data_IF_303776694308
#
_entry.id   IF_303776694308
#
_cell.length_a   1.000
_cell.length_b   1.000
_cell.length_c   1.000
_cell.angle_alpha   90.00
_cell.angle_beta   90.00
_cell.angle_gamma   90.00
#
_symmetry.space_group_name_H-M   'P 1'
#
loop_
_entity.id
_entity.type
_entity.pdbx_description
1 polymer ?
#
# COMPACT_ATOMS: atom_id res chain seq x y z
N UNK A 1 37.87 -39.91 -47.80
CA UNK A 1 36.85 -39.48 -48.14
C UNK A 1 36.01 -39.95 -46.50
N UNK A 2 35.10 -38.91 -45.92
CA UNK A 2 34.75 -39.14 -44.25
C UNK A 2 34.15 -40.22 -43.85
N UNK A 3 33.56 -40.34 -42.47
CA UNK A 3 33.55 -39.48 -41.41
C UNK A 3 33.59 -40.42 -40.03
N UNK A 4 34.05 -38.81 -39.35
CA UNK A 4 33.16 -38.83 -37.57
C UNK A 4 33.24 -40.29 -36.77
N UNK A 5 33.30 -39.70 -35.71
CA UNK A 5 32.41 -40.20 -34.45
C UNK A 5 32.98 -39.42 -33.41
N UNK A 6 31.93 -38.88 -32.25
CA UNK A 6 32.39 -38.25 -31.28
C UNK A 6 31.94 -39.35 -29.84
N UNK A 7 32.47 -39.22 -28.87
CA UNK A 7 31.73 -39.89 -27.50
C UNK A 7 32.73 -39.47 -26.46
N UNK A 8 32.48 -38.70 -25.30
CA UNK A 8 33.13 -38.19 -24.69
C UNK A 8 33.34 -38.97 -22.90
N UNK A 9 34.19 -39.11 -22.45
CA UNK A 9 34.64 -39.68 -21.60
C UNK A 9 33.76 -39.53 -20.47
N UNK A 10 33.44 -40.43 -19.35
CA UNK A 10 32.75 -40.44 -17.68
C UNK A 10 33.60 -39.62 -16.65
N UNK A 11 32.57 -39.15 -15.94
CA UNK A 11 32.71 -38.80 -14.65
C UNK A 11 31.59 -38.71 -13.89
N UNK A 12 31.37 -40.09 -12.95
CA UNK A 12 30.79 -39.95 -11.84
C UNK A 12 30.64 -38.73 -10.99
N UNK A 13 29.30 -38.78 -10.87
CA UNK A 13 28.18 -37.90 -9.99
C UNK A 13 27.60 -39.18 -8.75
N UNK A 14 28.16 -39.35 -7.36
CA UNK A 14 27.66 -39.94 -6.42
C UNK A 14 26.01 -39.25 -6.44
N UNK A 15 25.36 -40.23 -5.92
CA UNK A 15 23.91 -39.67 -5.47
C UNK A 15 24.46 -39.67 -4.29
N UNK A 16 24.23 -38.51 -3.61
CA UNK A 16 23.86 -38.03 -2.37
C UNK A 16 22.24 -38.36 -1.83
N UNK A 17 21.62 -39.12 -1.39
CA UNK A 17 19.88 -39.37 -0.69
C UNK A 17 19.51 -38.18 -0.11
N UNK A 18 19.22 -36.93 -0.47
CA UNK A 18 19.10 -35.72 0.50
C UNK A 18 17.13 -36.21 0.14
N UNK A 19 16.60 -37.15 0.37
CA UNK A 19 15.24 -36.73 1.17
C UNK A 19 15.16 -35.68 2.02
N UNK A 20 14.97 -34.36 1.51
CA UNK A 20 14.63 -33.57 2.03
C UNK A 20 13.34 -33.29 2.64
N UNK A 21 12.25 -33.66 3.40
CA UNK A 21 10.91 -33.63 3.36
C UNK A 21 10.86 -32.13 3.93
N UNK A 22 10.27 -31.34 2.98
CA UNK A 22 10.24 -29.88 3.61
C UNK A 22 9.01 -29.74 4.22
N UNK A 23 9.01 -29.34 5.62
CA UNK A 23 8.39 -29.05 6.51
C UNK A 23 7.27 -28.59 5.57
N UNK A 24 5.95 -29.22 5.76
CA UNK A 24 4.48 -28.63 5.08
C UNK A 24 4.19 -27.26 5.96
N UNK A 25 4.76 -26.16 5.49
CA UNK A 25 4.11 -24.79 6.56
C UNK A 25 2.30 -25.07 6.05
N UNK A 26 1.88 -25.68 7.05
CA UNK A 26 0.61 -24.63 7.13
C UNK A 26 0.36 -23.89 7.45
N UNK A 27 0.42 -22.73 6.30
CA UNK A 27 0.43 -21.45 6.97
C UNK A 27 -0.90 -21.42 8.17
N UNK A 28 -0.37 -21.38 9.47
CA UNK A 28 -1.60 -21.37 10.51
C UNK A 28 -1.69 -19.97 10.24
N UNK A 29 -3.25 -20.31 9.95
CA UNK A 29 -3.69 -19.00 9.35
C UNK A 29 -4.66 -18.25 10.43
N UNK A 30 -4.08 -18.31 11.52
CA UNK A 30 -5.06 -17.44 12.61
C UNK A 30 -4.98 -16.37 12.21
N UNK A 31 -6.04 -15.46 12.81
CA UNK A 31 -6.44 -13.59 12.73
C UNK A 31 -5.14 -13.46 13.75
N UNK A 32 -5.10 -12.10 13.39
CA UNK A 32 -3.87 -11.14 14.11
C UNK A 32 -4.99 -11.50 15.44
N UNK A 33 -4.14 -11.45 16.55
CA UNK A 33 -4.97 -11.18 17.94
C UNK A 33 -5.16 -9.89 18.18
N UNK A 34 -7.05 -9.37 18.64
CA UNK A 34 -7.03 -7.95 18.51
C UNK A 34 -6.59 -7.82 20.08
N UNK A 35 -5.79 -8.08 20.58
CA UNK A 35 -4.78 -7.76 21.80
C UNK A 35 -3.17 -6.97 21.59
N UNK A 36 -2.96 -7.71 20.06
CA UNK A 36 -1.74 -7.65 19.81
C UNK A 36 -1.72 -5.93 19.15
N UNK A 37 -0.68 -5.03 19.64
CA UNK A 37 -0.63 -3.68 19.30
C UNK A 37 0.08 -3.96 17.92
N UNK A 38 -0.22 -2.64 17.03
CA UNK A 38 0.38 -2.71 15.60
C UNK A 38 1.45 -2.26 15.94
N UNK A 39 2.74 -2.70 15.22
CA UNK A 39 4.01 -1.75 15.17
C UNK A 39 3.98 -0.63 14.62
N UNK A 40 4.34 0.43 14.70
CA UNK A 40 4.40 1.76 13.81
C UNK A 40 5.88 2.01 13.37
N UNK A 41 5.76 2.81 12.41
CA UNK A 41 5.29 2.11 10.95
C UNK A 41 5.46 0.75 10.48
N UNK A 42 4.29 0.44 10.34
CA UNK A 42 4.17 -1.47 9.89
C UNK A 42 3.45 -1.26 8.27
N UNK A 43 3.32 -0.44 7.67
CA UNK A 43 2.33 -0.79 6.71
C UNK A 43 3.91 -0.43 5.49
N UNK A 44 3.93 0.19 4.36
CA UNK A 44 4.95 0.00 3.18
C UNK A 44 6.39 -0.09 4.10
N UNK A 45 6.57 0.29 5.20
CA UNK A 45 8.15 0.50 5.58
C UNK A 45 7.49 0.61 6.61
N UNK A 46 8.91 0.03 7.61
CA UNK A 46 9.56 -0.32 8.90
C UNK A 46 10.75 1.14 9.74
N UNK A 47 10.61 1.36 10.99
CA UNK A 47 11.52 1.74 11.16
C UNK A 47 12.84 1.56 10.68
N UNK A 48 12.95 0.08 10.76
CA UNK A 48 14.17 -1.36 10.13
C UNK A 48 14.17 -0.57 8.80
N UNK A 49 13.48 -0.33 7.78
CA UNK A 49 13.73 -0.14 6.51
C UNK A 49 14.16 1.41 6.44
N UNK A 50 13.69 2.35 7.73
CA UNK A 50 14.34 3.53 7.55
C UNK A 50 15.82 3.82 7.81
N UNK A 51 16.06 3.03 8.98
CA UNK A 51 17.70 2.91 9.24
C UNK A 51 18.29 2.41 8.38
N UNK A 52 18.26 1.48 7.64
CA UNK A 52 18.51 0.53 6.17
C UNK A 52 18.60 2.15 5.67
N UNK A 53 17.60 2.47 4.68
CA UNK A 53 17.39 3.55 3.93
C UNK A 53 18.63 4.53 4.12
N UNK A 54 18.23 5.17 5.46
CA UNK A 54 19.65 6.35 6.04
C UNK A 54 20.89 5.96 5.97
N UNK A 55 21.45 4.90 6.53
CA UNK A 55 22.40 4.47 6.37
C UNK A 55 23.13 4.17 4.58
N UNK A 56 22.40 3.38 3.87
CA UNK A 56 22.33 3.72 2.90
C UNK A 56 22.89 4.81 1.58
N UNK A 57 22.41 5.35 1.98
CA UNK A 57 21.92 6.86 1.53
C UNK A 57 22.88 7.96 1.75
N UNK A 58 23.59 7.84 3.15
CA UNK A 58 24.60 8.70 3.65
C UNK A 58 25.56 8.09 3.42
N UNK A 59 25.78 7.11 2.70
CA UNK A 59 26.95 6.17 2.32
C UNK A 59 27.13 6.03 0.93
N UNK A 60 26.08 6.75 -0.19
CA UNK A 60 26.02 7.00 -1.27
C UNK A 60 26.11 6.04 -1.99
N UNK A 61 25.48 4.66 -1.40
CA UNK A 61 25.56 3.22 -1.76
C UNK A 61 24.26 2.85 -3.06
N UNK A 62 24.96 2.37 -3.82
CA UNK A 62 23.66 1.95 -5.25
C UNK A 62 23.49 0.47 -4.90
N UNK A 63 21.76 0.19 -5.41
CA UNK A 63 21.41 0.90 -6.02
C UNK A 63 20.57 1.90 -5.19
N UNK A 64 20.61 2.08 -3.80
CA UNK A 64 19.90 2.89 -2.67
C UNK A 64 19.93 4.36 -3.47
N UNK A 65 21.35 4.75 -3.66
CA UNK A 65 21.29 6.27 -3.78
C UNK A 65 20.74 6.65 -4.63
N UNK A 66 20.97 5.92 -5.69
CA UNK A 66 20.60 6.61 -7.37
C UNK A 66 18.99 6.37 -6.78
N UNK A 67 18.25 5.62 -6.48
CA UNK A 67 16.64 5.69 -6.29
C UNK A 67 16.36 6.65 -4.96
N UNK A 68 17.14 6.63 -4.65
CA UNK A 68 17.05 8.42 -3.71
C UNK A 68 17.09 9.52 -4.00
N UNK A 69 17.88 9.62 -5.44
CA UNK A 69 18.31 10.66 -6.06
C UNK A 69 16.65 10.98 -7.14
N UNK A 70 16.30 9.95 -7.28
CA UNK A 70 14.77 10.41 -8.22
C UNK A 70 14.12 10.24 -7.08
N UNK A 71 13.76 9.86 -5.95
CA UNK A 71 13.06 10.89 -4.79
C UNK A 71 13.24 12.03 -4.35
N UNK A 72 14.46 12.76 -4.52
CA UNK A 72 14.21 13.88 -4.22
C UNK A 72 13.77 14.60 -4.86
N UNK A 73 13.77 14.15 -6.42
CA UNK A 73 13.22 15.39 -7.63
C UNK A 73 11.83 15.45 -6.97
N UNK A 74 11.43 14.37 -6.57
CA UNK A 74 9.75 14.50 -6.07
C UNK A 74 9.45 15.24 -4.78
N UNK A 75 10.51 15.21 -3.53
CA UNK A 75 10.09 15.74 -2.56
C UNK A 75 10.02 17.62 -2.63
N UNK A 76 9.18 18.45 -2.36
CA UNK A 76 8.71 19.31 -3.01
C UNK A 76 8.47 20.12 -2.04
N UNK A 77 9.29 21.10 -1.08
CA UNK A 77 8.68 21.52 0.37
C UNK A 77 8.03 22.85 -0.16
N UNK A 78 7.52 23.28 -0.95
CA UNK A 78 6.80 24.49 -1.58
C UNK A 78 5.53 23.85 -2.55
N UNK A 79 5.13 22.41 -2.52
CA UNK A 79 4.14 21.58 -2.85
C UNK A 79 2.74 22.20 -2.33
N UNK A 80 1.69 22.78 -3.38
CA UNK A 80 0.51 23.48 -2.87
C UNK A 80 -0.89 22.16 -3.23
N UNK A 81 -1.55 21.58 -2.24
CA UNK A 81 -2.36 20.15 -2.52
C UNK A 81 -3.65 21.14 -2.89
N UNK A 82 -4.34 20.29 -3.81
CA UNK A 82 -5.50 20.74 -4.13
C UNK A 82 -7.04 19.50 -3.98
N UNK A 83 -7.07 19.72 -2.75
CA UNK A 83 -8.37 19.03 -2.28
C UNK A 83 -9.47 19.06 -2.89
N UNK A 84 -10.35 18.45 -3.15
CA UNK A 84 -11.94 18.30 -3.64
C UNK A 84 -12.43 17.36 -2.44
N UNK A 85 -13.89 18.30 -2.83
CA UNK A 85 -14.83 17.29 -1.40
C UNK A 85 -15.74 16.45 -2.15
N UNK A 86 -15.52 15.99 -3.29
CA UNK A 86 -16.13 14.83 -4.25
C UNK A 86 -15.16 14.59 -5.34
N UNK A 87 -14.64 13.44 -5.37
CA UNK A 87 -13.59 12.91 -5.81
C UNK A 87 -14.46 12.01 -7.10
N UNK A 88 -14.59 12.45 -8.31
CA UNK A 88 -15.29 11.45 -9.70
C UNK A 88 -13.97 10.72 -10.14
N UNK A 89 -14.66 9.41 -10.59
CA UNK A 89 -13.75 8.41 -11.49
C UNK A 89 -14.72 7.80 -12.43
N UNK A 90 -14.39 7.67 -13.61
CA UNK A 90 -14.98 7.27 -14.52
C UNK A 90 -16.33 7.98 -15.05
N UNK A 91 -16.78 9.00 -14.39
CA UNK A 91 -17.57 10.24 -14.93
C UNK A 91 -17.31 11.24 -14.41
N UNK A 92 -17.89 12.02 -14.25
CA UNK A 92 -17.80 13.65 -14.56
C UNK A 92 -16.87 14.25 -15.27
N UNK A 93 -17.44 15.50 -16.35
CA UNK A 93 -16.75 15.88 -17.18
C UNK A 93 -16.35 17.18 -16.67
N UNK A 94 -14.83 17.76 -16.28
CA UNK A 94 -13.95 16.43 -16.45
C UNK A 94 -13.55 15.52 -14.73
N UNK A 95 -13.17 14.24 -14.97
CA UNK A 95 -12.74 13.50 -13.64
C UNK A 95 -11.82 14.65 -13.23
N UNK A 96 -11.58 14.23 -11.71
CA UNK A 96 -10.71 15.49 -11.20
C UNK A 96 -10.12 14.60 -10.15
N UNK A 97 -10.13 12.97 -10.17
CA UNK A 97 -9.45 11.75 -9.44
C UNK A 97 -7.62 12.22 -9.39
N UNK A 98 -7.07 12.89 -10.73
CA UNK A 98 -5.97 12.97 -10.68
C UNK A 98 -5.21 14.09 -9.45
N UNK A 99 -6.43 14.87 -9.21
CA UNK A 99 -6.15 15.52 -7.58
C UNK A 99 -5.54 14.83 -7.10
N UNK A 100 -6.00 14.05 -6.46
CA UNK A 100 -6.26 13.11 -5.19
C UNK A 100 -4.76 12.12 -4.90
N UNK A 101 -4.61 11.60 -6.55
CA UNK A 101 -2.75 10.47 -6.23
C UNK A 101 -1.82 11.44 -6.19
N UNK A 102 -2.23 12.86 -7.03
CA UNK A 102 -0.95 13.55 -7.15
C UNK A 102 -0.77 14.04 -5.73
N UNK A 103 -1.33 14.48 -4.87
CA UNK A 103 -1.00 15.32 -3.93
C UNK A 103 -0.75 13.96 -2.76
N UNK A 104 -1.58 12.59 -2.80
CA UNK A 104 -0.94 11.60 -2.06
C UNK A 104 0.45 11.17 -2.49
N UNK A 105 0.70 11.09 -3.90
CA UNK A 105 2.25 10.80 -3.88
C UNK A 105 3.21 11.78 -3.40
N UNK A 106 2.63 13.33 -3.39
CA UNK A 106 3.82 14.50 -3.32
C UNK A 106 3.78 14.02 -1.34
N UNK A 107 2.59 13.91 -1.11
CA UNK A 107 2.87 13.54 0.73
C UNK A 107 3.35 12.72 0.94
N UNK A 108 3.71 11.14 0.41
CA UNK A 108 4.43 9.96 0.07
C UNK A 108 5.96 10.56 0.41
N UNK A 109 6.21 10.79 -0.63
CA UNK A 109 7.44 11.53 -1.08
C UNK A 109 8.63 12.09 -0.38
N UNK A 110 6.96 13.22 0.21
CA UNK A 110 7.62 14.48 1.10
C UNK A 110 8.29 13.80 2.56
N UNK A 111 7.42 12.83 3.03
CA UNK A 111 7.40 12.04 4.09
C UNK A 111 8.16 10.60 4.19
N UNK A 112 8.56 9.71 3.22
CA UNK A 112 9.77 9.69 2.97
C UNK A 112 11.05 10.96 3.23
N UNK A 113 11.06 11.96 2.56
CA UNK A 113 12.29 12.56 2.59
C UNK A 113 12.33 13.20 3.43
N UNK A 114 11.26 13.78 4.68
CA UNK A 114 11.27 13.58 5.93
C UNK A 114 11.92 12.56 7.01
N UNK A 115 10.97 11.85 6.82
CA UNK A 115 11.62 10.47 7.65
C UNK A 115 13.41 10.62 7.43
N UNK A 116 14.11 10.63 6.30
CA UNK A 116 15.50 10.17 6.27
C UNK A 116 16.42 11.58 6.56
N UNK A 117 15.82 12.87 6.37
CA UNK A 117 16.40 13.71 6.46
C UNK A 117 16.30 14.85 7.49
N UNK A 118 15.03 14.72 8.10
CA UNK A 118 14.57 15.73 8.68
C UNK A 118 13.91 16.88 8.38
N UNK A 119 13.83 17.38 7.02
CA UNK A 119 12.71 18.29 6.44
C UNK A 119 11.94 18.15 5.69
N UNK A 120 10.62 18.69 5.55
CA UNK A 120 9.85 19.02 4.35
C UNK A 120 8.67 18.19 5.50
N UNK A 121 8.73 17.73 6.85
CA UNK A 121 7.57 17.08 6.96
C UNK A 121 6.07 18.12 7.83
N UNK A 122 6.38 19.56 7.54
CA UNK A 122 5.27 20.18 7.17
C UNK A 122 4.06 20.38 5.93
N UNK A 123 5.04 20.04 5.00
CA UNK A 123 4.42 19.92 3.66
C UNK A 123 3.69 18.55 3.40
N UNK A 124 4.14 17.39 3.98
CA UNK A 124 3.26 16.26 3.62
C UNK A 124 1.76 16.33 4.67
N UNK A 125 2.55 16.84 6.05
CA UNK A 125 1.31 17.10 7.21
C UNK A 125 -0.08 17.94 6.19
N UNK A 126 0.12 19.46 6.07
CA UNK A 126 -0.68 20.07 5.03
C UNK A 126 -1.20 19.52 4.19
N UNK A 127 -0.51 18.52 3.36
CA UNK A 127 -1.58 17.84 2.25
C UNK A 127 -2.04 16.74 2.43
N UNK A 128 -1.72 15.91 4.02
CA UNK A 128 -3.08 15.13 4.79
C UNK A 128 -3.64 15.69 5.24
N UNK A 129 -3.93 17.08 5.72
CA UNK A 129 -4.90 17.75 6.71
C UNK A 129 -5.76 18.38 5.48
N UNK A 130 -5.27 18.87 4.33
CA UNK A 130 -6.19 18.93 3.26
C UNK A 130 -7.07 18.34 2.46
N UNK A 131 -6.81 17.14 2.58
CA UNK A 131 -7.80 16.39 2.42
C UNK A 131 -8.60 15.28 3.16
N UNK A 132 -8.23 15.44 4.01
CA UNK A 132 -8.83 14.77 5.29
C UNK A 132 -9.40 15.55 5.82
N UNK A 133 -9.46 16.95 6.07
CA UNK A 133 -10.45 17.93 6.38
C UNK A 133 -11.69 18.35 5.18
N UNK A 134 -11.48 18.16 3.91
CA UNK A 134 -12.06 18.54 2.83
C UNK A 134 -12.89 17.66 2.24
N UNK A 135 -12.22 16.28 1.90
CA UNK A 135 -13.06 15.13 1.17
C UNK A 135 -14.26 14.64 1.87
N UNK A 136 -15.04 14.31 1.58
CA UNK A 136 -16.48 13.82 1.92
C UNK A 136 -17.06 12.62 1.24
N UNK A 137 -16.62 12.57 -0.49
CA UNK A 137 -17.01 11.66 -0.97
C UNK A 137 -16.65 11.34 -2.35
N UNK A 138 -16.88 9.95 -3.19
CA UNK A 138 -15.92 9.25 -3.77
C UNK A 138 -16.86 8.78 -4.70
N UNK A 139 -17.41 9.12 -6.33
CA UNK A 139 -18.63 8.99 -6.92
C UNK A 139 -17.66 9.07 -8.28
N UNK A 140 -18.75 8.53 -9.18
CA UNK A 140 -18.12 7.74 -10.57
C UNK A 140 -19.18 6.19 -10.88
N UNK A 141 -18.49 6.10 -12.32
CA UNK A 141 -19.20 4.78 -12.73
C UNK A 141 -18.74 3.95 -11.67
N UNK A 142 -18.58 2.24 -12.19
CA UNK A 142 -17.75 0.98 -11.10
C UNK A 142 -16.32 1.70 -10.64
N UNK A 143 -15.44 2.55 -11.31
CA UNK A 143 -14.15 3.05 -11.17
C UNK A 143 -14.34 3.81 -10.54
N UNK A 144 -14.99 4.32 -9.25
CA UNK A 144 -14.99 4.75 -8.51
C UNK A 144 -14.16 4.06 -7.30
N UNK A 145 -14.89 2.09 -7.28
CA UNK A 145 -13.99 1.46 -6.43
C UNK A 145 -12.81 1.23 -6.56
N UNK A 146 -12.10 1.73 -7.67
CA UNK A 146 -10.80 1.32 -8.05
C UNK A 146 -10.33 3.14 -7.44
N UNK A 147 -11.10 4.15 -7.28
CA UNK A 147 -10.69 5.07 -6.84
C UNK A 147 -10.49 4.87 -5.33
N UNK A 148 -11.49 4.60 -4.29
CA UNK A 148 -11.55 4.12 -3.30
C UNK A 148 -10.27 3.04 -2.87
N UNK A 149 -10.55 1.87 -3.50
CA UNK A 149 -9.11 0.62 -3.27
C UNK A 149 -7.99 1.41 -3.45
N UNK A 150 -7.55 2.18 -4.20
CA UNK A 150 -6.04 2.91 -4.59
C UNK A 150 -5.65 3.81 -3.79
N UNK A 151 -6.55 4.76 -3.78
CA UNK A 151 -6.07 6.52 -3.18
C UNK A 151 -6.07 6.59 -1.60
N UNK A 152 -7.31 5.76 -1.33
CA UNK A 152 -6.99 5.57 0.54
C UNK A 152 -5.90 4.88 1.15
N UNK A 153 -5.33 3.78 0.29
CA UNK A 153 -3.97 2.71 0.78
C UNK A 153 -2.70 4.10 0.19
N UNK A 154 -2.72 4.99 -0.52
CA UNK A 154 -1.93 6.00 -1.04
C UNK A 154 -1.78 6.67 0.26
N UNK A 155 -3.06 7.40 0.84
CA UNK A 155 -3.16 8.44 1.78
C UNK A 155 -2.71 7.69 3.06
N UNK A 156 -2.87 6.35 3.45
CA UNK A 156 -2.97 5.28 4.96
C UNK A 156 -1.27 5.53 4.90
N UNK A 157 -0.57 5.15 3.96
CA UNK A 157 0.30 5.10 4.16
C UNK A 157 1.18 5.80 4.03
N UNK A 158 1.38 7.39 3.22
CA UNK A 158 1.56 8.97 3.50
C UNK A 158 1.65 9.14 4.87
N UNK A 159 0.40 9.04 5.85
CA UNK A 159 0.26 9.35 7.22
C UNK A 159 0.67 8.18 8.11
N UNK A 160 0.83 7.11 7.55
CA UNK A 160 2.33 5.79 8.59
C UNK A 160 3.43 6.22 9.14
N UNK A 161 3.93 6.78 7.82
CA UNK A 161 5.46 7.70 7.91
C UNK A 161 5.06 8.69 8.59
N UNK A 162 4.35 9.81 8.35
CA UNK A 162 4.57 10.87 9.29
C UNK A 162 4.18 10.68 10.31
N UNK A 163 3.34 9.33 10.88
CA UNK A 163 2.91 9.50 12.28
C UNK A 163 3.70 10.26 13.30
N UNK A 164 5.08 9.42 13.39
CA UNK A 164 5.86 10.28 14.14
C UNK A 164 6.27 11.71 14.38
N UNK A 165 6.11 12.37 13.45
CA UNK A 165 5.94 13.82 13.61
C UNK A 165 5.38 14.65 14.54
N UNK A 166 6.08 15.00 15.69
CA UNK A 166 5.62 15.36 16.37
C UNK A 166 4.53 16.91 16.19
N UNK A 167 4.91 17.57 15.12
CA UNK A 167 3.99 19.25 14.45
C UNK A 167 3.23 18.59 14.04
N UNK A 168 2.34 17.01 13.71
CA UNK A 168 1.81 16.79 12.62
C UNK A 168 0.58 15.94 13.64
N UNK A 169 -0.99 16.96 14.22
CA UNK A 169 -1.58 16.36 14.93
C UNK A 169 -3.19 16.08 14.45
N UNK A 170 -3.19 15.81 12.87
CA UNK A 170 -4.21 15.61 12.06
C UNK A 170 -4.26 14.17 12.42
N UNK A 171 -3.23 13.31 12.62
CA UNK A 171 -3.60 11.94 12.71
C UNK A 171 -5.04 11.49 12.86
N UNK A 172 -5.61 12.18 13.79
CA UNK A 172 -6.91 11.36 14.07
C UNK A 172 -7.65 11.58 13.17
N UNK A 173 -7.81 13.20 12.28
CA UNK A 173 -9.19 14.18 11.27
C UNK A 173 -8.74 12.44 10.15
N UNK A 174 -7.04 12.32 9.53
CA UNK A 174 -7.06 11.49 8.87
C UNK A 174 -7.71 10.13 8.55
N UNK A 175 -7.55 9.49 9.82
CA UNK A 175 -8.00 8.23 10.41
C UNK A 175 -9.70 8.20 10.37
N UNK A 176 -10.14 9.34 10.97
CA UNK A 176 -11.90 9.35 10.30
C UNK A 176 -12.14 9.73 9.15
N UNK A 177 -11.30 10.30 8.26
CA UNK A 177 -12.09 10.45 6.92
C UNK A 177 -11.97 9.50 6.14
N UNK A 178 -10.90 8.45 6.63
CA UNK A 178 -10.64 7.22 5.82
C UNK A 178 -11.43 6.09 6.03
N UNK A 179 -11.97 6.22 7.49
CA UNK A 179 -12.44 5.22 8.14
C UNK A 179 -14.50 5.47 7.45
N UNK A 180 -14.55 6.71 6.95
CA UNK A 180 -15.85 7.39 7.07
C UNK A 180 -16.00 7.44 5.56
N UNK A 181 -15.28 7.67 4.89
CA UNK A 181 -15.23 7.81 2.72
C UNK A 181 -14.67 6.53 2.32
N UNK A 182 -13.69 6.09 2.87
CA UNK A 182 -13.06 4.95 2.00
C UNK A 182 -13.47 3.31 2.82
N UNK A 183 -13.61 2.98 3.63
CA UNK A 183 -13.98 1.76 4.34
C UNK A 183 -15.22 1.70 3.78
N UNK A 184 -16.29 2.58 3.97
CA UNK A 184 -17.47 1.84 3.31
C UNK A 184 -17.67 1.18 2.18
N UNK A 185 -17.23 2.23 1.08
CA UNK A 185 -17.46 1.58 -0.51
C UNK A 185 -16.30 0.37 -0.48
N UNK A 186 -15.23 0.63 0.69
CA UNK A 186 -14.24 -0.66 -0.14
C UNK A 186 -15.21 -2.01 0.41
N UNK A 187 -15.45 -1.92 1.49
CA UNK A 187 -16.19 -3.12 2.30
C UNK A 187 -17.90 -3.50 1.44
N UNK A 188 -18.36 -2.86 0.63
CA UNK A 188 -19.46 -2.72 0.30
C UNK A 188 -19.10 -3.54 -1.16
N UNK A 189 -17.95 -3.20 -1.72
CA UNK A 189 -17.57 -3.38 -2.82
C UNK A 189 -17.04 -5.26 -2.76
N UNK A 190 -16.26 -5.63 -1.68
CA UNK A 190 -15.76 -6.71 -1.47
C UNK A 190 -17.27 -8.68 -0.74
N UNK A 191 -18.46 -6.97 -0.47
CA UNK A 191 -19.27 -7.88 -0.36
C UNK A 191 -20.44 -7.84 -1.24
N UNK A 192 -20.78 -6.99 -1.78
CA UNK A 192 -21.72 -6.79 -3.10
C UNK A 192 -21.48 -6.69 -4.42
N UNK A 193 -19.86 -6.53 -4.81
CA UNK A 193 -19.46 -6.12 -6.54
C UNK A 193 -20.09 -5.72 -7.32
N UNK A 194 -20.07 -3.93 -6.24
CA UNK A 194 -21.21 -3.22 -7.32
C UNK A 194 -22.74 -3.80 -7.80
N UNK A 195 -23.16 -5.08 -7.39
CA UNK A 195 -24.52 -5.64 -7.70
C UNK A 195 -24.14 -6.35 -8.84
N UNK A 196 -23.10 -6.77 -9.51
CA UNK A 196 -22.82 -7.51 -10.34
C UNK A 196 -22.32 -9.26 -9.49
N UNK A 197 -22.06 -10.15 -10.67
CA UNK A 197 -21.85 -11.34 -9.99
C UNK A 197 -20.26 -11.33 -9.61
N UNK A 198 -20.50 -12.29 -8.44
CA UNK A 198 -18.75 -12.15 -7.54
C UNK A 198 -17.37 -12.15 -8.73
N UNK A 199 -18.13 -13.12 -9.71
CA UNK A 199 -16.26 -13.49 -10.49
C UNK A 199 -16.36 -12.16 -11.73
N UNK A 200 -17.43 -10.98 -11.64
CA UNK A 200 -17.39 -9.99 -12.69
C UNK A 200 -15.89 -9.20 -12.98
N UNK A 201 -15.69 -8.81 -11.69
CA UNK A 201 -14.20 -8.05 -11.70
C UNK A 201 -13.40 -8.80 -11.68
N UNK A 202 -12.16 -8.11 -12.32
CA UNK A 202 -10.33 -9.27 -12.18
C UNK A 202 -10.17 -8.81 -10.86
N UNK A 203 -9.02 -9.76 -10.45
CA UNK A 203 -8.29 -9.77 -8.70
C UNK A 203 -7.91 -8.42 -8.66
N UNK A 204 -7.37 -7.12 -9.29
CA UNK A 204 -7.35 -6.24 -9.62
C UNK A 204 -7.88 -5.48 -8.54
N UNK A 205 -9.21 -5.49 -8.47
CA UNK A 205 -10.41 -4.87 -8.01
C UNK A 205 -10.63 -5.09 -6.88
N UNK A 206 -10.66 -6.41 -5.90
CA UNK A 206 -10.51 -6.83 -5.13
C UNK A 206 -9.48 -6.50 -3.80
N UNK A 207 -8.34 -6.73 -5.04
CA UNK A 207 -7.10 -6.09 -4.04
C UNK A 207 -6.60 -4.94 -4.16
N UNK A 208 -7.11 -4.11 -4.55
CA UNK A 208 -6.70 -2.37 -4.48
C UNK A 208 -7.87 -2.64 -3.03
N UNK A 209 -9.29 -2.68 -3.23
CA UNK A 209 -10.17 -2.49 -1.94
C UNK A 209 -9.65 -3.07 -0.46
N UNK A 210 -9.06 -4.29 -0.68
CA UNK A 210 -8.54 -4.71 0.43
C UNK A 210 -7.19 -4.20 1.15
N UNK A 211 -6.64 -3.67 0.09
CA UNK A 211 -5.14 -2.65 0.44
C UNK A 211 -5.65 -1.42 1.30
N UNK A 212 -6.63 -0.98 1.14
CA UNK A 212 -7.31 0.08 1.52
C UNK A 212 -7.62 -0.18 3.00
N UNK A 213 -8.40 -1.25 3.16
CA UNK A 213 -8.97 -1.75 4.44
C UNK A 213 -7.85 -2.03 5.02
N UNK A 214 -7.03 -2.72 4.66
CA UNK A 214 -5.52 -3.31 5.44
C UNK A 214 -4.89 -2.00 6.17
N UNK A 215 -4.84 -1.33 5.00
CA UNK A 215 -3.89 0.40 5.48
C UNK A 215 -4.86 1.06 6.50
N UNK A 216 -5.94 1.06 6.56
CA UNK A 216 -6.86 1.78 7.60
C UNK A 216 -6.85 0.85 8.49
N UNK A 217 -6.82 -0.85 8.74
CA UNK A 217 -6.83 -1.18 10.05
C UNK A 217 -5.69 -0.49 10.49
N UNK A 218 -4.47 -1.33 10.01
CA UNK A 218 -3.71 -1.01 10.46
C UNK A 218 -3.11 0.70 11.10
N UNK A 219 -3.23 1.67 10.07
CA UNK A 219 -3.06 3.23 10.79
C UNK A 219 -3.67 3.38 11.71
N UNK A 220 -5.24 2.93 11.64
CA UNK A 220 -6.39 3.10 12.95
C UNK A 220 -6.01 2.50 14.18
N UNK A 221 -5.07 1.37 14.64
CA UNK A 221 -4.75 0.31 15.20
C UNK A 221 -6.09 -0.26 15.41
N UNK A 222 -7.30 -0.86 14.71
CA UNK A 222 -8.20 -1.34 13.98
C UNK A 222 -7.56 -3.19 13.12
N UNK A 223 -7.75 -3.72 14.56
CA UNK A 223 -7.33 -5.49 14.47
C UNK A 223 -8.64 -6.10 13.84
N UNK A 224 -10.09 -5.58 13.74
CA UNK A 224 -11.07 -5.81 13.20
C UNK A 224 -10.69 -5.65 11.47
N UNK A 225 -10.67 -4.34 11.38
CA UNK A 225 -10.73 -4.20 9.80
C UNK A 225 -9.60 -4.51 9.00
N UNK A 226 -8.49 -5.13 9.97
CA UNK A 226 -7.13 -5.20 9.34
C UNK A 226 -7.69 -7.02 9.14
N UNK A 227 -8.32 -7.72 10.36
CA UNK A 227 -8.40 -8.90 9.79
C UNK A 227 -9.16 -9.19 8.56
N UNK A 228 -10.72 -8.31 8.79
CA UNK A 228 -11.45 -8.84 7.72
C UNK A 228 -10.61 -9.12 6.38
N UNK A 229 -9.85 -7.93 5.86
CA UNK A 229 -9.02 -7.83 5.11
C UNK A 229 -8.22 -8.80 4.51
N UNK A 230 -7.73 -9.29 5.83
CA UNK A 230 -6.42 -10.86 5.85
C UNK A 230 -7.90 -11.92 5.53
N UNK A 231 -8.96 -12.02 6.43
CA UNK A 231 -9.78 -13.25 5.95
C UNK A 231 -10.35 -13.00 4.39
N UNK A 232 -10.51 -12.22 3.96
CA UNK A 232 -11.04 -11.87 2.24
C UNK A 232 -9.97 -12.32 1.69
N UNK A 233 -8.66 -11.90 1.69
CA UNK A 233 -7.33 -12.26 1.06
C UNK A 233 -6.93 -13.92 0.97
N UNK A 234 -7.57 -14.48 1.71
CA UNK A 234 -7.81 -15.61 2.39
C UNK A 234 -8.26 -16.35 1.86
N UNK A 235 -9.78 -15.94 1.79
CA UNK A 235 -10.91 -17.22 1.29
C UNK A 235 -11.84 -16.46 0.99
N UNK A 236 -12.13 -15.28 0.40
CA UNK A 236 -12.91 -14.37 0.19
C UNK A 236 -13.38 -14.72 -1.04
N UNK A 237 -15.19 -14.51 -1.39
CA UNK A 237 -15.67 -15.54 -2.49
C UNK A 237 -15.07 -15.11 -4.16
N UNK A 238 -14.98 -13.21 -4.27
CA UNK A 238 -14.48 -12.89 -4.85
C UNK A 238 -12.90 -12.80 -6.01
N UNK A 239 -12.66 -12.72 -6.82
CA UNK A 239 -11.68 -13.27 -8.06
C UNK A 239 -9.81 -12.65 -6.98
N UNK A 240 -10.36 -11.71 -5.86
CA UNK A 240 -8.75 -11.49 -4.98
C UNK A 240 -8.25 -12.22 -3.90
N UNK A 241 -9.20 -13.35 -3.44
CA UNK A 241 -8.75 -14.79 -2.81
C UNK A 241 -8.14 -15.56 -3.27
N UNK A 242 -7.10 -16.09 -2.29
CA UNK A 242 -6.06 -16.78 -2.95
C UNK A 242 -6.71 -18.19 -2.61
N UNK A 243 -7.39 -18.86 -1.76
CA UNK A 243 -8.03 -20.56 -2.08
C UNK A 243 -8.99 -20.39 -2.38
#
# INVERSE_FOLDING_TARGET
MAPSLVAALLCSFALFDLSRTAPSSTIDSQPLDSRASFVHPGLLHTEADFTRIKSKVNAKINPWYAGWNKLVAHANSGYVPNPKPTVYRGTGSPENYASLYRDAASAYANAIYWKVTGDTATVAAKTLDAWSSTLTFIDGTSDKFLASGIYGYQLANAAEILRGYSGWIGLAVMNTMLKNVFYPMNHDFLVNHNGAKIDHYWANWDLANLCTMYAIGVLSDNTTMANEAINYFKSGAGNGAIE
#
